data_IF_513543010838
#
_entry.id   IF_513543010838
#
_cell.length_a   1.000
_cell.length_b   1.000
_cell.length_c   1.000
_cell.angle_alpha   90.00
_cell.angle_beta   90.00
_cell.angle_gamma   90.00
#
_symmetry.space_group_name_H-M   'P 1'
#
loop_
_entity.id
_entity.type
_entity.pdbx_description
1 polymer ?
#
# COMPACT_ATOMS: atom_id res chain seq x y z
N UNK A 1 -25.73 -19.61 12.62
CA UNK A 1 -25.33 -18.38 11.55
C UNK A 1 -26.58 -17.43 11.50
N UNK A 2 -26.61 -16.65 11.23
CA UNK A 2 -27.95 -15.69 11.02
C UNK A 2 -28.26 -15.99 9.73
N UNK A 3 -29.35 -15.94 9.12
CA UNK A 3 -29.53 -15.25 7.85
C UNK A 3 -28.71 -14.42 6.54
N UNK A 4 -28.48 -13.34 7.58
CA UNK A 4 -27.51 -12.48 7.15
C UNK A 4 -26.34 -12.37 6.77
N UNK A 5 -26.26 -13.05 7.89
CA UNK A 5 -24.49 -13.67 7.69
C UNK A 5 -24.49 -14.02 6.56
N UNK A 6 -25.29 -15.62 6.40
CA UNK A 6 -25.08 -16.38 4.92
C UNK A 6 -24.91 -15.33 3.93
N UNK A 7 -25.88 -14.65 3.82
CA UNK A 7 -25.50 -13.33 2.77
C UNK A 7 -24.36 -12.20 2.07
N UNK A 8 -24.14 -12.15 3.36
CA UNK A 8 -22.63 -11.71 3.77
C UNK A 8 -21.75 -12.59 3.31
N UNK A 9 -21.47 -13.38 3.17
CA UNK A 9 -20.46 -15.07 2.81
C UNK A 9 -20.90 -14.95 1.40
N UNK A 10 -22.19 -15.36 0.83
CA UNK A 10 -22.53 -15.35 -0.41
C UNK A 10 -21.73 -13.99 -1.81
N UNK A 11 -22.02 -12.58 -0.91
CA UNK A 11 -21.19 -11.23 -1.65
C UNK A 11 -20.05 -11.91 -1.29
N UNK A 12 -19.30 -11.92 -0.53
CA UNK A 12 -17.86 -11.89 -0.64
C UNK A 12 -17.10 -12.74 -1.67
N UNK A 13 -17.59 -14.19 -1.70
CA UNK A 13 -17.42 -15.31 -2.59
C UNK A 13 -17.48 -14.52 -3.88
N UNK A 14 -19.01 -14.26 -4.24
CA UNK A 14 -19.28 -13.39 -5.58
C UNK A 14 -18.29 -12.22 -5.74
N UNK A 15 -17.67 -11.40 -5.22
CA UNK A 15 -16.83 -10.58 -4.85
C UNK A 15 -15.29 -11.02 -5.75
N UNK A 16 -14.87 -12.27 -4.89
CA UNK A 16 -14.08 -12.92 -4.70
C UNK A 16 -14.07 -13.36 -6.53
N UNK A 17 -14.94 -14.27 -6.68
CA UNK A 17 -15.08 -15.04 -8.48
C UNK A 17 -14.92 -13.89 -9.58
N UNK A 18 -16.19 -12.64 -9.31
CA UNK A 18 -16.32 -11.63 -10.34
C UNK A 18 -15.27 -10.95 -10.54
N UNK A 19 -14.54 -10.49 -9.29
CA UNK A 19 -13.85 -9.02 -9.52
C UNK A 19 -12.49 -9.21 -8.91
N UNK A 20 -12.02 -10.21 -8.55
CA UNK A 20 -10.92 -10.73 -7.75
C UNK A 20 -10.23 -9.69 -7.06
N UNK A 21 -11.22 -9.25 -5.81
CA UNK A 21 -10.93 -8.91 -5.22
C UNK A 21 -9.93 -9.54 -3.82
N UNK A 22 -8.98 -8.76 -3.59
CA UNK A 22 -7.83 -9.70 -2.90
C UNK A 22 -8.15 -9.57 -1.71
N UNK A 23 -7.44 -11.12 -0.75
CA UNK A 23 -8.00 -11.79 0.43
C UNK A 23 -8.15 -10.43 1.39
N UNK A 24 -7.47 -9.20 1.37
CA UNK A 24 -7.35 -8.27 2.01
C UNK A 24 -8.66 -7.32 2.74
N UNK A 25 -8.64 -7.45 0.93
CA UNK A 25 -10.19 -6.17 0.57
C UNK A 25 -11.64 -7.08 1.49
N UNK A 26 -11.62 -8.64 0.94
CA UNK A 26 -12.49 -9.27 1.25
C UNK A 26 -12.63 -9.22 2.86
N UNK A 27 -11.54 -9.54 3.74
CA UNK A 27 -11.08 -9.51 4.96
C UNK A 27 -11.73 -8.23 6.05
N UNK A 28 -11.30 -6.95 5.23
CA UNK A 28 -11.44 -5.85 5.55
C UNK A 28 -13.30 -5.61 5.45
N UNK A 29 -13.44 -6.15 4.12
CA UNK A 29 -15.69 -6.04 3.96
C UNK A 29 -16.18 -6.92 5.25
N UNK A 30 -15.57 -8.22 5.23
CA UNK A 30 -16.23 -8.86 6.19
C UNK A 30 -15.95 -8.37 7.61
N UNK A 31 -15.09 -7.56 8.04
CA UNK A 31 -14.85 -7.33 9.28
C UNK A 31 -16.19 -6.01 9.51
N UNK A 32 -16.06 -5.01 8.54
CA UNK A 32 -16.99 -4.24 8.32
C UNK A 32 -18.36 -4.23 8.48
N UNK A 33 -19.10 -5.51 7.19
CA UNK A 33 -20.54 -5.93 7.71
C UNK A 33 -20.97 -6.85 8.33
N UNK A 34 -19.62 -7.24 9.00
CA UNK A 34 -20.35 -8.31 10.52
C UNK A 34 -20.96 -7.32 11.53
N UNK A 35 -20.08 -5.92 11.19
CA UNK A 35 -20.00 -5.34 11.99
C UNK A 35 -21.63 -4.40 12.43
N UNK A 36 -21.90 -4.47 10.92
CA UNK A 36 -23.20 -3.79 10.65
C UNK A 36 -24.12 -4.76 10.82
N UNK A 37 -24.06 -5.87 10.94
CA UNK A 37 -25.02 -6.84 11.25
C UNK A 37 -25.22 -6.90 12.62
N UNK A 38 -24.28 -6.74 13.59
CA UNK A 38 -24.41 -7.04 14.89
C UNK A 38 -25.19 -5.15 15.47
N UNK A 39 -24.74 -4.77 14.74
CA UNK A 39 -25.40 -3.61 14.97
C UNK A 39 -27.11 -3.56 14.47
N UNK A 40 -27.37 -3.92 13.46
CA UNK A 40 -28.42 -4.58 12.58
C UNK A 40 -29.59 -5.21 14.25
N UNK A 41 -28.46 -6.39 14.25
CA UNK A 41 -29.19 -7.11 15.74
C UNK A 41 -29.83 -6.84 16.48
N UNK A 42 -28.90 -5.58 16.90
CA UNK A 42 -29.41 -4.86 18.51
C UNK A 42 -30.47 -3.57 18.32
N UNK A 43 -30.39 -3.37 17.24
CA UNK A 43 -31.59 -2.10 16.97
C UNK A 43 -32.52 -2.78 16.33
N UNK A 44 -32.92 -3.97 15.72
CA UNK A 44 -34.34 -4.67 15.24
C UNK A 44 -34.70 -4.23 13.61
N UNK A 45 -33.47 -4.07 13.08
CA UNK A 45 -32.87 -4.08 11.62
C UNK A 45 -32.60 -5.45 10.82
N UNK A 46 -33.30 -5.95 10.13
CA UNK A 46 -32.55 -6.62 9.08
C UNK A 46 -32.50 -6.63 7.99
N UNK A 47 -31.35 -7.34 6.82
CA UNK A 47 -31.13 -6.58 5.71
C UNK A 47 -31.44 -6.59 4.58
N UNK A 48 -32.76 -7.36 4.74
CA UNK A 48 -34.01 -7.64 3.79
C UNK A 48 -34.92 -6.34 3.93
N UNK A 49 -34.99 -5.85 4.97
CA UNK A 49 -35.93 -4.53 5.27
C UNK A 49 -34.81 -2.72 5.09
N UNK A 50 -33.46 -3.15 5.85
CA UNK A 50 -33.49 -2.07 6.67
C UNK A 50 -33.38 -0.46 5.31
N UNK A 51 -33.81 0.28 5.86
CA UNK A 51 -34.12 1.54 5.14
C UNK A 51 -32.75 2.53 5.02
N UNK A 52 -32.91 3.75 3.89
CA UNK A 52 -31.91 4.49 4.24
C UNK A 52 -32.05 5.31 5.42
N UNK A 53 -33.07 5.24 6.50
CA UNK A 53 -32.90 5.51 7.80
C UNK A 53 -32.04 4.71 9.02
N UNK A 54 -32.41 3.67 8.43
CA UNK A 54 -31.94 2.48 9.05
C UNK A 54 -29.78 2.81 8.70
N UNK A 55 -29.52 3.04 7.73
CA UNK A 55 -28.34 2.98 7.57
C UNK A 55 -27.94 4.66 7.98
N UNK A 56 -28.58 5.60 8.06
CA UNK A 56 -28.14 6.67 8.36
C UNK A 56 -27.56 6.75 9.82
N UNK A 57 -28.75 5.97 10.77
CA UNK A 57 -28.89 5.93 12.36
C UNK A 57 -27.55 5.10 12.21
N UNK A 58 -26.88 3.73 11.65
CA UNK A 58 -25.96 3.20 11.56
C UNK A 58 -24.35 4.06 11.26
N UNK A 59 -24.67 5.04 10.07
CA UNK A 59 -23.32 6.26 10.03
C UNK A 59 -23.55 6.91 11.41
N UNK A 60 -24.44 7.66 12.37
CA UNK A 60 -24.34 8.24 13.08
C UNK A 60 -23.89 7.36 14.45
N UNK A 61 -24.41 6.46 14.95
CA UNK A 61 -23.77 5.47 15.28
C UNK A 61 -22.48 5.13 15.35
N UNK A 62 -21.86 5.07 14.19
CA UNK A 62 -20.26 5.34 13.99
C UNK A 62 -19.36 6.65 14.41
N UNK A 63 -20.38 7.27 14.37
CA UNK A 63 -19.74 8.94 14.94
C UNK A 63 -19.62 8.93 16.48
N UNK A 64 -20.70 8.58 17.00
CA UNK A 64 -21.02 8.17 18.19
C UNK A 64 -19.51 7.59 19.08
N UNK A 65 -19.57 6.25 18.40
CA UNK A 65 -18.44 5.40 18.95
C UNK A 65 -16.93 6.02 18.63
N UNK A 66 -16.91 7.23 18.09
CA UNK A 66 -15.94 7.51 17.83
C UNK A 66 -14.82 7.47 16.40
N UNK A 67 -15.38 6.47 15.80
CA UNK A 67 -14.73 5.94 14.50
C UNK A 67 -14.50 7.01 13.77
N UNK A 68 -12.89 6.90 13.25
CA UNK A 68 -12.30 8.12 12.21
C UNK A 68 -12.98 7.92 10.79
N UNK A 69 -13.42 9.52 10.00
CA UNK A 69 -14.05 9.45 8.89
C UNK A 69 -13.30 7.98 7.90
N UNK A 70 -12.13 8.70 7.76
CA UNK A 70 -11.56 7.07 7.16
C UNK A 70 -12.31 5.77 6.93
N UNK A 71 -12.13 5.46 8.11
CA UNK A 71 -12.81 4.06 8.55
C UNK A 71 -14.02 4.06 8.33
N UNK A 72 -15.13 4.86 8.63
CA UNK A 72 -16.34 5.26 8.30
C UNK A 72 -16.31 5.07 6.56
N UNK A 73 -15.73 5.96 5.72
CA UNK A 73 -15.59 6.02 4.35
C UNK A 73 -15.60 4.31 3.62
N UNK A 74 -14.71 3.51 4.07
CA UNK A 74 -14.41 2.39 4.40
C UNK A 74 -15.65 1.57 3.90
N UNK A 75 -16.06 1.48 5.63
CA UNK A 75 -16.95 0.75 5.96
C UNK A 75 -18.27 0.97 5.16
N UNK A 76 -18.79 2.36 4.47
CA UNK A 76 -19.53 2.68 3.65
C UNK A 76 -19.39 2.31 2.26
N UNK A 77 -18.10 1.94 1.86
CA UNK A 77 -17.87 1.12 0.65
C UNK A 77 -18.10 0.05 0.38
N UNK A 78 -18.25 -0.87 1.57
CA UNK A 78 -18.76 -2.03 1.76
C UNK A 78 -20.14 -2.39 1.58
N UNK A 79 -20.92 -1.74 2.37
CA UNK A 79 -21.94 -0.99 2.66
C UNK A 79 -22.94 -1.02 1.23
N UNK A 80 -22.37 -0.38 0.30
CA UNK A 80 -22.59 0.07 -0.93
C UNK A 80 -22.33 -0.98 -1.66
N UNK A 81 -21.63 -1.95 -1.91
CA UNK A 81 -20.96 -2.83 -3.02
C UNK A 81 -22.05 -3.87 -2.01
N UNK A 82 -22.45 -3.97 -0.78
CA UNK A 82 -23.12 -5.38 -0.14
C UNK A 82 -24.93 -5.25 -1.25
N UNK A 83 -25.29 -3.36 -0.97
CA UNK A 83 -26.76 -3.37 -1.70
C UNK A 83 -26.85 -3.39 -2.67
N UNK A 84 -25.83 -2.92 -3.48
CA UNK A 84 -26.08 -2.96 -5.06
C UNK A 84 -25.55 -4.54 -5.27
N UNK A 85 -24.83 -5.63 -4.82
CA UNK A 85 -25.16 -6.74 -5.27
C UNK A 85 -26.19 -7.68 -4.84
N UNK A 86 -27.33 -7.12 -3.49
CA UNK A 86 -28.63 -7.59 -3.37
C UNK A 86 -29.42 -7.36 -4.39
N UNK A 87 -29.70 -5.71 -4.46
CA UNK A 87 -30.17 -5.29 -5.61
C UNK A 87 -30.21 -6.20 -7.49
N UNK A 88 -29.14 -6.17 -7.37
CA UNK A 88 -28.74 -7.12 -8.65
C UNK A 88 -28.88 -8.61 -8.52
N UNK A 89 -28.74 -9.06 -7.44
CA UNK A 89 -28.98 -10.71 -7.22
C UNK A 89 -30.72 -10.95 -7.23
N UNK A 90 -31.51 -9.81 -6.97
CA UNK A 90 -32.63 -9.54 -6.65
C UNK A 90 -33.49 -10.40 -5.30
N UNK A 91 -32.10 -10.45 -4.84
CA UNK A 91 -32.23 -10.52 -3.25
C UNK A 91 -33.47 -9.26 -2.49
N UNK A 92 -33.25 -8.43 -3.34
CA UNK A 92 -33.87 -7.34 -2.46
C UNK A 92 -34.49 -6.12 -3.77
N UNK A 93 -35.34 -5.86 -3.91
CA UNK A 93 -35.79 -4.62 -4.69
C UNK A 93 -35.47 -3.40 -4.90
N UNK A 94 -34.58 -3.00 -3.97
CA UNK A 94 -34.01 -1.44 -3.90
C UNK A 94 -32.37 -1.25 -3.33
N UNK A 95 -31.76 -0.30 -3.65
CA UNK A 95 -30.46 -0.18 -3.15
C UNK A 95 -30.89 1.16 -2.11
N UNK A 96 -31.08 0.91 -0.56
CA UNK A 96 -31.16 1.98 0.57
C UNK A 96 -30.01 2.50 0.42
N UNK A 97 -28.68 1.97 0.00
CA UNK A 97 -27.16 2.73 0.29
C UNK A 97 -27.07 4.14 -0.68
N UNK A 98 -27.73 4.04 -1.42
CA UNK A 98 -27.48 4.69 -3.33
C UNK A 98 -27.29 6.28 -2.32
N UNK A 99 -28.48 6.75 -1.92
CA UNK A 99 -28.31 7.94 -1.46
C UNK A 99 -27.41 8.16 -0.31
N UNK A 100 -26.72 7.59 0.62
CA UNK A 100 -26.16 7.33 1.83
C UNK A 100 -24.85 8.35 1.05
N UNK A 101 -24.74 9.87 1.86
CA UNK A 101 -23.59 10.64 1.45
C UNK A 101 -21.84 9.62 2.04
N UNK A 102 -20.98 10.17 1.69
CA UNK A 102 -19.93 9.60 2.19
C UNK A 102 -19.60 10.61 3.18
N UNK A 103 -18.50 10.40 4.02
CA UNK A 103 -17.66 11.72 4.72
C UNK A 103 -16.86 12.05 3.57
N UNK A 104 -16.92 13.95 3.74
CA UNK A 104 -16.13 14.45 3.05
C UNK A 104 -14.19 14.33 3.72
N UNK A 105 -13.71 13.33 3.26
CA UNK A 105 -12.21 13.26 3.84
C UNK A 105 -11.71 14.53 3.59
N UNK A 106 -10.95 15.13 4.21
CA UNK A 106 -10.22 16.24 4.11
C UNK A 106 -9.39 16.02 3.07
N UNK A 107 -8.82 16.86 2.08
CA UNK A 107 -8.30 16.36 1.23
C UNK A 107 -6.32 16.84 2.37
N UNK A 108 -5.99 15.72 3.00
CA UNK A 108 -4.77 16.17 3.15
C UNK A 108 -3.99 16.21 2.23
N UNK A 109 -3.54 17.49 1.94
CA UNK A 109 -2.33 17.38 1.42
C UNK A 109 -1.13 17.35 1.82
N UNK A 110 -0.41 15.90 1.58
CA UNK A 110 0.80 15.20 2.41
C UNK A 110 1.73 16.80 2.34
N UNK A 111 2.09 17.02 3.42
CA UNK A 111 3.46 17.59 3.57
C UNK A 111 4.58 16.13 3.15
N UNK A 112 4.84 16.35 1.71
CA UNK A 112 5.82 15.61 1.44
C UNK A 112 7.52 15.58 2.40
N UNK A 113 8.36 14.26 1.90
CA UNK A 113 9.60 14.50 2.87
C UNK A 113 10.26 15.59 1.59
N UNK A 114 10.95 16.06 2.24
CA UNK A 114 12.12 17.18 1.27
C UNK A 114 13.09 15.95 1.20
N UNK A 115 14.07 16.75 0.16
CA UNK A 115 15.37 15.58 -0.68
C UNK A 115 16.45 15.21 0.47
N UNK A 116 16.31 16.39 1.49
CA UNK A 116 17.28 15.89 2.71
C UNK A 116 16.90 14.93 3.70
N UNK A 117 15.61 14.81 4.14
CA UNK A 117 14.69 13.96 4.80
C UNK A 117 15.07 12.39 3.56
N UNK A 118 14.65 12.16 2.57
CA UNK A 118 14.73 11.26 1.83
C UNK A 118 16.33 10.66 2.29
N UNK A 119 17.39 11.45 1.77
CA UNK A 119 18.80 11.19 2.14
C UNK A 119 19.62 10.61 3.22
N UNK A 120 18.90 11.57 4.96
CA UNK A 120 19.22 11.56 5.60
C UNK A 120 18.35 10.12 6.29
N UNK A 121 17.16 9.55 5.76
CA UNK A 121 16.51 8.03 6.12
C UNK A 121 17.17 7.09 5.28
N UNK A 122 17.99 7.09 4.14
CA UNK A 122 18.55 6.24 3.49
C UNK A 122 20.01 6.19 4.02
N UNK A 123 20.47 7.01 4.24
CA UNK A 123 21.58 7.34 5.92
C UNK A 123 21.70 6.78 7.13
N UNK A 124 20.72 6.62 7.49
CA UNK A 124 20.12 6.53 9.23
C UNK A 124 20.84 5.19 9.48
N UNK A 125 20.43 4.03 8.24
CA UNK A 125 20.99 2.28 9.01
C UNK A 125 22.41 2.35 8.96
N UNK A 126 22.81 1.72 10.48
CA UNK A 126 24.66 1.75 10.41
C UNK A 126 24.90 0.33 9.24
N UNK A 127 25.50 0.50 8.24
CA UNK A 127 26.10 -0.80 7.75
C UNK A 127 26.79 -1.62 8.83
N UNK A 128 27.41 -1.70 9.60
CA UNK A 128 28.56 -2.53 10.53
C UNK A 128 27.40 -3.66 11.49
N UNK A 129 26.13 -3.08 11.40
CA UNK A 129 25.15 -4.31 11.93
C UNK A 129 24.69 -4.98 11.11
N UNK A 130 24.32 -6.43 10.98
CA UNK A 130 23.77 -7.48 9.84
C UNK A 130 22.42 -6.66 10.01
N UNK A 131 21.53 -6.34 10.72
CA UNK A 131 20.25 -6.33 10.83
C UNK A 131 19.99 -4.87 10.12
N UNK A 132 20.86 -3.96 10.71
CA UNK A 132 20.64 -2.40 10.19
C UNK A 132 21.73 -2.64 8.41
N UNK A 133 22.37 -3.35 8.35
CA UNK A 133 23.26 -3.49 6.49
C UNK A 133 21.82 -4.09 6.05
N UNK A 134 21.18 -5.33 6.74
CA UNK A 134 19.83 -5.75 5.44
C UNK A 134 18.76 -4.41 5.81
N UNK A 135 18.44 -3.50 6.17
CA UNK A 135 17.63 -2.69 6.21
C UNK A 135 18.16 -1.48 5.18
N UNK A 136 19.29 -1.57 5.04
CA UNK A 136 20.12 -0.01 4.03
C UNK A 136 19.77 -0.59 3.10
N UNK A 137 20.43 -2.19 2.65
CA UNK A 137 20.11 -2.86 1.32
C UNK A 137 18.47 -3.06 0.78
N UNK A 138 17.49 -3.20 1.94
CA UNK A 138 16.01 -2.93 1.65
C UNK A 138 15.61 -1.58 1.51
N UNK A 139 16.01 -0.12 2.14
CA UNK A 139 15.54 0.65 1.85
C UNK A 139 16.30 1.51 0.18
N UNK A 140 17.62 1.16 0.08
CA UNK A 140 17.87 1.59 -1.15
C UNK A 140 17.26 0.79 -2.12
N UNK A 141 16.62 -0.87 -2.49
CA UNK A 141 15.74 -1.49 -2.85
C UNK A 141 14.39 -0.80 -3.22
N UNK A 142 13.62 -0.42 -2.12
CA UNK A 142 12.60 0.14 -1.90
C UNK A 142 12.98 1.92 -3.14
N UNK A 143 13.94 2.66 -2.68
CA UNK A 143 13.86 3.69 -3.56
C UNK A 143 13.89 3.66 -4.65
N UNK A 144 15.09 2.74 -5.28
CA UNK A 144 15.56 2.12 -6.52
C UNK A 144 13.81 1.49 -7.18
N UNK A 145 13.32 0.92 -6.29
CA UNK A 145 12.14 0.41 -8.15
C UNK A 145 10.54 0.74 -7.46
N UNK A 146 10.44 1.12 -6.13
CA UNK A 146 9.22 1.82 -5.93
C UNK A 146 8.38 0.73 -5.38
N UNK A 147 9.24 -0.96 -5.19
CA UNK A 147 7.77 -1.79 -4.82
C UNK A 147 7.51 -1.37 -3.14
N UNK A 148 6.46 -2.23 -3.03
CA UNK A 148 5.25 -2.37 -1.94
C UNK A 148 6.35 -2.95 -1.08
N UNK A 149 6.05 -2.61 0.42
CA UNK A 149 7.08 -3.18 1.29
C UNK A 149 6.56 -4.54 1.31
N UNK A 150 5.26 -4.75 1.19
CA UNK A 150 4.84 -6.77 1.40
C UNK A 150 5.64 -7.12 -0.35
N UNK A 151 5.59 -6.37 -1.23
CA UNK A 151 6.55 -7.56 -2.07
C UNK A 151 7.70 -7.32 -1.86
N UNK A 152 8.53 -6.51 -1.22
CA UNK A 152 10.40 -6.62 -0.76
C UNK A 152 10.45 -7.15 0.22
N UNK A 153 9.52 -7.64 1.18
CA UNK A 153 9.83 -8.54 2.53
C UNK A 153 9.27 -10.01 1.93
N UNK A 154 8.72 -10.23 0.67
CA UNK A 154 8.77 -11.51 -0.12
C UNK A 154 9.57 -11.92 -0.65
N UNK A 155 10.64 -10.96 -0.99
CA UNK A 155 11.54 -11.69 -2.18
C UNK A 155 12.17 -12.65 -2.04
N UNK A 156 12.78 -13.51 -2.75
CA UNK A 156 13.03 -14.90 -2.28
C UNK A 156 15.01 -14.70 -3.44
N UNK A 157 16.04 -15.75 -3.27
CA UNK A 157 16.64 -15.78 -4.38
C UNK A 157 16.50 -15.81 -5.56
N UNK A 158 15.25 -16.32 -5.97
CA UNK A 158 15.34 -16.95 -7.25
C UNK A 158 14.59 -15.44 -7.90
N UNK A 159 13.81 -14.61 -6.83
CA UNK A 159 13.35 -13.02 -7.63
C UNK A 159 14.51 -12.49 -7.79
N UNK A 160 15.32 -12.29 -7.29
CA UNK A 160 16.60 -11.03 -7.76
C UNK A 160 17.93 -12.08 -8.69
N UNK A 161 17.94 -11.01 -9.86
CA UNK A 161 19.29 -11.21 -10.23
C UNK A 161 19.99 -10.10 -10.25
N UNK A 162 21.33 -10.17 -9.66
CA UNK A 162 22.05 -9.24 -9.41
C UNK A 162 22.81 -8.68 -10.61
N UNK A 163 23.43 -10.01 -11.24
CA UNK A 163 24.00 -9.94 -12.29
C UNK A 163 23.41 -9.05 -13.59
N UNK A 164 21.81 -9.14 -13.39
CA UNK A 164 21.03 -8.44 -14.42
C UNK A 164 20.71 -7.17 -13.98
N UNK A 165 20.81 -6.95 -12.89
CA UNK A 165 19.94 -5.73 -12.20
C UNK A 165 18.50 -5.62 -12.09
N UNK A 166 18.13 -6.49 -12.01
CA UNK A 166 16.74 -7.12 -11.86
C UNK A 166 15.97 -7.66 -10.77
N UNK A 167 14.74 -7.24 -10.64
CA UNK A 167 13.85 -8.52 -9.41
C UNK A 167 12.74 -8.48 -9.88
N UNK A 168 12.24 -9.67 -9.98
CA UNK A 168 10.88 -10.06 -10.28
C UNK A 168 10.33 -10.03 -9.69
N UNK A 169 8.94 -9.94 -9.61
CA UNK A 169 7.75 -9.04 -9.01
C UNK A 169 6.16 -9.90 -9.50
N UNK A 170 5.56 -10.46 -8.27
CA UNK A 170 4.28 -11.16 -8.55
C UNK A 170 3.50 -9.86 -7.93
N UNK A 171 2.47 -9.84 -8.99
CA UNK A 171 1.72 -8.40 -8.66
C UNK A 171 0.50 -9.12 -8.85
N UNK A 172 -0.76 -8.36 -8.42
CA UNK A 172 -2.52 -8.97 -8.23
C UNK A 172 -2.33 -9.64 -9.43
N UNK A 173 -3.29 -10.57 -8.95
CA UNK A 173 -3.53 -11.83 -10.34
C UNK A 173 -2.66 -12.54 -10.67
N UNK A 174 -1.75 -12.82 -10.20
CA UNK A 174 0.16 -13.94 -9.96
C UNK A 174 0.61 -12.96 -11.72
N UNK A 175 0.55 -12.03 -12.12
CA UNK A 175 0.83 -11.24 -13.18
C UNK A 175 2.67 -11.16 -12.70
N UNK A 176 3.62 -11.62 -13.26
CA UNK A 176 4.73 -11.25 -13.17
C UNK A 176 5.17 -9.79 -13.78
N UNK A 177 6.19 -9.22 -12.91
CA UNK A 177 6.84 -7.77 -14.08
C UNK A 177 8.53 -7.86 -13.69
N UNK A 178 9.16 -7.35 -14.13
CA UNK A 178 10.68 -7.27 -14.00
C UNK A 178 10.51 -6.27 -13.59
N UNK A 179 11.75 -5.43 -13.26
CA UNK A 179 12.01 -4.16 -12.22
C UNK A 179 13.41 -3.74 -12.04
N UNK A 180 13.88 -3.08 -13.35
CA UNK A 180 15.21 -2.83 -13.10
C UNK A 180 15.97 -2.37 -11.97
N UNK A 181 16.52 -2.71 -10.96
CA UNK A 181 17.34 -2.51 -9.99
C UNK A 181 18.40 -1.16 -10.24
N UNK A 182 18.42 -0.25 -9.58
CA UNK A 182 19.97 1.04 -10.08
C UNK A 182 21.22 0.35 -9.37
N UNK A 183 22.18 0.95 -9.91
CA UNK A 183 23.11 0.20 -9.23
C UNK A 183 23.80 0.32 -7.54
N UNK A 184 23.51 1.58 -7.29
CA UNK A 184 23.47 1.21 -6.09
C UNK A 184 22.61 0.17 -4.79
N UNK A 185 21.60 -0.10 -5.05
CA UNK A 185 20.87 -0.66 -4.74
C UNK A 185 21.36 -2.32 -4.93
N UNK A 186 22.24 -2.92 -6.21
CA UNK A 186 22.55 -4.37 -6.35
C UNK A 186 23.82 -3.96 -5.24
N UNK A 187 24.80 -2.89 -5.30
CA UNK A 187 25.73 -3.01 -4.37
C UNK A 187 25.70 -3.55 -3.16
N UNK A 188 24.20 -2.87 -2.21
CA UNK A 188 23.90 -2.90 -1.11
C UNK A 188 23.35 -4.49 -0.99
N UNK A 189 22.68 -4.56 -1.87
CA UNK A 189 22.11 -6.13 -1.77
C UNK A 189 23.41 -7.22 -1.95
N UNK A 190 24.24 -7.02 -2.43
CA UNK A 190 25.30 -7.57 -2.82
C UNK A 190 26.63 -7.83 -1.09
N UNK A 191 26.49 -6.56 -1.09
CA UNK A 191 27.02 -6.01 0.55
C UNK A 191 26.35 -6.92 1.59
N UNK A 192 25.16 -6.60 1.28
CA UNK A 192 23.93 -7.42 2.89
C UNK A 192 24.22 -8.83 2.23
N UNK A 193 24.20 -9.41 1.20
CA UNK A 193 24.29 -10.92 1.01
C UNK A 193 25.74 -11.58 1.48
N UNK A 194 26.80 -10.94 1.01
CA UNK A 194 28.30 -11.49 1.54
C UNK A 194 28.21 -11.33 3.04
N UNK A 195 27.77 -10.63 3.44
CA UNK A 195 28.44 -9.80 4.73
C UNK A 195 27.52 -9.85 6.15
N UNK A 196 26.35 -9.55 5.86
CA UNK A 196 25.31 -9.86 7.02
C UNK A 196 24.12 -11.13 6.91
N UNK A 197 23.73 -11.47 5.90
CA UNK A 197 22.74 -12.48 5.22
C UNK A 197 22.91 -13.54 6.30
N UNK A 198 24.42 -14.09 6.66
CA UNK A 198 25.10 -15.23 7.00
C UNK A 198 24.97 -15.19 8.59
N UNK A 199 25.04 -13.80 8.92
CA UNK A 199 25.02 -13.77 10.13
C UNK A 199 23.19 -14.09 11.06
N UNK A 200 22.49 -13.16 9.87
CA UNK A 200 20.98 -13.37 10.60
C UNK A 200 20.39 -14.48 9.91
N UNK A 201 20.82 -15.57 9.66
CA UNK A 201 20.13 -16.94 8.92
C UNK A 201 21.11 -18.05 10.43
N UNK A 202 22.27 -17.46 10.77
CA UNK A 202 23.04 -18.78 11.86
C UNK A 202 22.88 -19.79 11.01
N UNK A 203 22.46 -20.74 12.06
CA UNK A 203 22.32 -22.21 11.17
C UNK A 203 21.46 -22.73 10.29
N UNK A 204 20.34 -21.93 10.06
CA UNK A 204 19.25 -22.32 9.55
C UNK A 204 19.17 -21.79 7.94
N UNK A 205 18.51 -22.76 7.00
CA UNK A 205 18.55 -22.58 5.42
C UNK A 205 17.18 -21.35 5.09
N UNK A 206 17.39 -20.36 4.41
CA UNK A 206 15.92 -19.89 4.04
C UNK A 206 16.60 -19.26 2.15
N UNK A 207 15.62 -19.55 1.83
CA UNK A 207 15.59 -18.83 0.40
C UNK A 207 15.12 -17.15 0.24
N UNK A 208 14.22 -16.68 1.33
CA UNK A 208 14.12 -15.12 1.70
C UNK A 208 15.05 -14.64 1.73
N UNK A 209 15.22 -13.34 0.90
CA UNK A 209 16.39 -12.58 0.48
C UNK A 209 17.09 -12.30 2.07
N UNK A 210 15.85 -10.95 2.41
CA UNK A 210 16.21 -10.04 3.57
C UNK A 210 15.38 -11.44 4.68
N UNK A 211 15.87 -11.98 5.74
CA UNK A 211 15.51 -12.93 6.88
C UNK A 211 15.45 -11.63 8.09
N UNK A 212 14.14 -12.09 9.06
CA UNK A 212 14.29 -11.60 10.29
C UNK A 212 15.24 -12.22 11.17
N UNK A 213 15.61 -11.39 12.12
CA UNK A 213 16.26 -11.95 13.87
C UNK A 213 16.05 -13.47 13.16
N UNK A 214 14.82 -14.12 13.48
CA UNK A 214 14.28 -15.64 13.68
C UNK A 214 14.86 -16.42 12.42
N UNK A 215 15.31 -15.80 11.30
CA UNK A 215 15.85 -16.44 10.29
C UNK A 215 14.47 -17.03 9.24
N UNK A 216 13.35 -16.19 9.51
CA UNK A 216 12.15 -15.84 8.86
C UNK A 216 11.41 -15.09 7.96
N UNK A 217 10.86 -15.25 7.04
CA UNK A 217 10.41 -14.17 5.92
C UNK A 217 9.43 -12.88 7.23
N UNK A 218 10.01 -11.69 7.52
CA UNK A 218 9.81 -10.71 7.95
C UNK A 218 7.95 -10.24 7.51
N UNK A 219 7.40 -9.69 8.36
CA UNK A 219 6.14 -9.00 8.38
C UNK A 219 6.32 -7.73 7.37
N UNK A 220 5.45 -7.03 6.63
CA UNK A 220 5.37 -6.05 6.71
C UNK A 220 5.26 -4.62 7.68
N UNK A 221 4.58 -5.20 8.78
CA UNK A 221 4.63 -4.34 10.16
C UNK A 221 6.04 -4.14 10.90
N UNK A 222 6.71 -5.63 10.93
CA UNK A 222 8.07 -5.42 11.24
C UNK A 222 9.03 -4.73 10.62
N UNK A 223 8.94 -4.67 9.12
CA UNK A 223 9.72 -3.77 8.21
C UNK A 223 9.19 -1.95 8.70
N UNK A 224 7.95 -2.06 8.55
CA UNK A 224 7.63 -0.53 8.82
C UNK A 224 8.06 -0.58 10.29
N UNK A 225 8.19 -0.90 11.43
CA UNK A 225 8.77 -0.55 12.58
C UNK A 225 10.45 -0.39 11.84
N UNK A 226 10.89 -0.65 11.61
CA UNK A 226 12.74 -0.30 11.10
C UNK A 226 12.74 0.99 10.47
N UNK A 227 11.68 1.35 9.27
CA UNK A 227 11.12 1.98 8.94
C UNK A 227 11.19 3.89 9.45
N UNK A 228 10.30 3.50 10.60
CA UNK A 228 10.12 4.51 11.56
C UNK A 228 10.88 4.46 12.61
N UNK A 229 11.89 3.91 13.31
CA UNK A 229 12.82 4.09 13.91
C UNK A 229 13.94 4.69 13.06
N UNK A 230 14.44 4.32 11.64
CA UNK A 230 15.45 5.44 10.61
C UNK A 230 14.90 6.72 10.98
N UNK A 231 13.35 6.63 10.43
CA UNK A 231 12.42 8.13 10.27
C UNK A 231 12.69 9.11 11.51
N UNK A 232 12.67 8.32 13.35
CA UNK A 232 13.64 8.78 14.35
C UNK A 232 14.75 9.66 14.29
N UNK A 233 15.68 8.56 13.66
CA UNK A 233 16.91 8.90 13.56
C UNK A 233 16.99 10.28 12.61
N UNK A 234 16.93 10.22 11.48
CA UNK A 234 16.65 11.36 10.29
C UNK A 234 15.39 12.33 10.78
N UNK A 235 15.43 12.49 11.78
CA UNK A 235 14.43 14.17 12.72
C UNK A 235 13.09 14.34 11.37
N UNK A 236 12.50 12.68 10.96
CA UNK A 236 11.80 12.81 9.83
C UNK A 236 10.25 12.56 11.46
N UNK A 237 9.61 13.51 10.91
CA UNK A 237 7.62 13.42 12.20
C UNK A 237 6.97 11.32 11.65
N UNK A 238 7.12 10.64 12.51
CA UNK A 238 6.76 9.14 12.18
C UNK A 238 5.26 9.43 11.93
N UNK A 239 4.55 10.25 12.35
CA UNK A 239 3.05 10.53 12.49
C UNK A 239 2.29 11.44 11.15
N UNK A 240 3.59 11.91 10.50
CA UNK A 240 3.75 11.88 8.78
C UNK A 240 3.75 10.79 7.74
N UNK A 241 4.71 9.86 8.54
CA UNK A 241 5.29 8.82 7.74
C UNK A 241 4.28 7.54 7.96
N UNK A 242 3.55 7.75 6.12
CA UNK A 242 2.57 6.48 5.88
C UNK A 242 3.62 6.26 4.53
N UNK A 243 3.23 4.34 4.35
CA UNK A 243 4.16 3.71 2.73
C UNK A 243 3.65 4.74 1.59
N UNK A 244 2.50 5.14 1.05
CA UNK A 244 2.03 6.14 0.50
C UNK A 244 3.16 7.30 0.49
N UNK A 245 2.87 8.06 1.30
CA UNK A 245 3.98 9.35 1.16
C UNK A 245 5.73 8.71 1.21
N UNK A 246 5.82 7.51 1.97
CA UNK A 246 7.34 7.33 1.46
C UNK A 246 7.73 7.00 0.04
N UNK A 247 6.77 6.46 -0.49
CA UNK A 247 6.93 5.85 -2.22
C UNK A 247 6.81 7.06 -2.89
N UNK A 248 6.10 7.99 -2.67
CA UNK A 248 6.08 9.53 -3.30
C UNK A 248 6.91 10.40 -3.27
N UNK A 249 7.43 10.15 -2.14
CA UNK A 249 9.20 11.02 -1.83
C UNK A 249 10.04 10.23 -2.70
N UNK A 250 10.38 8.76 -2.37
CA UNK A 250 11.02 8.27 -3.41
C UNK A 250 11.10 8.44 -4.63
N UNK A 251 10.01 8.37 -5.07
CA UNK A 251 9.46 8.85 -6.81
C UNK A 251 9.84 9.64 -7.36
N UNK A 252 9.58 10.82 -6.66
CA UNK A 252 10.19 12.54 -6.79
C UNK A 252 10.97 12.55 -6.49
N UNK A 253 12.17 12.34 -5.94
CA UNK A 253 13.65 12.33 -5.31
C UNK A 253 14.27 11.87 -6.95
N UNK A 254 13.63 10.62 -7.00
CA UNK A 254 14.11 9.53 -8.21
C UNK A 254 13.86 10.51 -9.58
N UNK A 255 12.87 11.14 -9.65
CA UNK A 255 12.78 11.70 -10.80
C UNK A 255 13.82 13.37 -10.53
N UNK A 256 13.68 13.87 -9.73
CA UNK A 256 14.50 15.26 -9.77
C UNK A 256 15.95 15.30 -9.99
N UNK A 257 16.73 13.58 -9.60
CA UNK A 257 18.32 13.00 -9.68
C UNK A 257 18.10 12.77 -11.46
N UNK A 258 17.34 12.79 -12.19
CA UNK A 258 17.33 12.59 -13.33
C UNK A 258 17.04 10.92 -14.27
N UNK A 259 16.34 10.70 -12.78
CA UNK A 259 15.77 9.07 -13.53
C UNK A 259 15.13 9.15 -14.60
N UNK A 260 15.15 8.92 -16.09
CA UNK A 260 14.68 9.02 -17.04
C UNK A 260 12.75 9.05 -17.00
N UNK A 261 11.72 9.87 -17.25
CA UNK A 261 10.83 9.89 -16.63
C UNK A 261 10.22 8.64 -17.71
N UNK A 262 10.53 8.57 -18.42
CA UNK A 262 9.91 6.83 -19.08
C UNK A 262 9.82 5.49 -18.52
N UNK A 263 11.39 5.60 -17.95
CA UNK A 263 11.45 4.50 -17.12
C UNK A 263 10.84 4.09 -16.05
N UNK A 264 10.69 5.60 -15.04
CA UNK A 264 9.63 5.76 -14.05
C UNK A 264 8.36 4.82 -14.56
N UNK A 265 7.91 5.57 -15.85
CA UNK A 265 6.17 5.22 -16.26
C UNK A 265 6.36 3.34 -16.24
N UNK A 266 7.31 2.96 -16.70
CA UNK A 266 7.29 1.14 -16.58
C UNK A 266 7.79 1.06 -15.40
N UNK A 267 8.26 1.15 -14.55
CA UNK A 267 8.80 0.56 -13.20
C UNK A 267 7.59 0.56 -12.15
N UNK A 268 7.06 1.69 -12.19
CA UNK A 268 5.46 2.06 -12.02
C UNK A 268 4.24 0.67 -12.18
N UNK A 269 4.39 0.07 -13.09
CA UNK A 269 3.27 -1.14 -13.35
C UNK A 269 1.63 -0.51 -13.18
N UNK A 270 1.35 0.63 -14.05
CA UNK A 270 -0.35 0.85 -13.56
C UNK A 270 -1.19 0.11 -14.15
N UNK A 271 -2.09 -0.32 -13.94
CA UNK A 271 -3.45 -0.85 -14.01
C UNK A 271 -5.01 -0.02 -13.66
N UNK A 272 -4.17 0.91 -12.77
CA UNK A 272 -5.44 1.97 -12.48
C UNK A 272 -5.24 2.98 -12.08
N UNK A 273 -5.49 4.16 -12.99
CA UNK A 273 -5.14 5.50 -13.77
C UNK A 273 -4.92 6.93 -12.36
N UNK A 274 -5.57 6.39 -11.00
CA UNK A 274 -5.47 7.70 -9.95
C UNK A 274 -4.76 7.34 -9.02
N UNK A 275 -3.36 7.22 -9.04
CA UNK A 275 -2.14 7.29 -8.89
C UNK A 275 -1.33 8.19 -9.90
N UNK A 276 -1.65 7.77 -11.28
CA UNK A 276 -0.75 8.59 -12.36
C UNK A 276 -1.19 9.94 -12.85
N UNK A 277 -2.01 10.89 -12.18
CA UNK A 277 -2.38 12.09 -12.30
C UNK A 277 -1.17 12.89 -11.62
N UNK A 278 -0.94 12.77 -10.44
CA UNK A 278 -0.18 13.33 -9.69
C UNK A 278 1.49 13.70 -10.47
N UNK A 279 1.56 12.30 -10.90
CA UNK A 279 2.68 12.07 -11.93
C UNK A 279 2.98 12.96 -12.90
N UNK A 280 1.76 12.99 -13.80
CA UNK A 280 1.20 14.00 -14.64
C UNK A 280 2.07 15.33 -14.29
N UNK A 281 1.23 15.80 -13.30
CA UNK A 281 1.52 17.05 -13.20
C UNK A 281 2.82 17.50 -12.65
N UNK A 282 3.68 16.48 -11.34
CA UNK A 282 4.92 16.90 -11.54
C UNK A 282 6.30 16.63 -12.77
N UNK A 283 5.83 15.76 -13.74
CA UNK A 283 6.55 15.69 -14.88
C UNK A 283 6.32 17.15 -16.01
N UNK A 284 4.83 17.31 -15.90
CA UNK A 284 4.51 18.55 -16.67
C UNK A 284 4.94 19.53 -16.41
N UNK A 285 5.70 19.92 -14.94
CA UNK A 285 6.30 21.05 -14.11
C UNK A 285 7.35 20.91 -14.60
N UNK A 286 8.48 19.44 -14.35
CA UNK A 286 9.69 19.72 -14.98
C UNK A 286 9.86 20.08 -16.76
N UNK A 287 8.97 19.46 -17.18
CA UNK A 287 8.89 19.81 -18.31
C UNK A 287 9.02 21.05 -19.27
N UNK A 288 7.91 21.98 -17.88
CA UNK A 288 8.24 23.34 -18.08
C UNK A 288 9.44 24.01 -18.20
N UNK A 289 9.44 23.72 -16.48
CA UNK A 289 11.23 24.06 -16.30
C UNK A 289 12.43 23.74 -17.24
N UNK A 290 12.84 22.63 -17.27
CA UNK A 290 13.52 22.18 -18.95
C UNK A 290 13.26 22.90 -20.27
N UNK A 291 12.11 23.26 -20.89
CA UNK A 291 11.33 23.88 -21.50
C UNK A 291 12.17 25.48 -21.61
N UNK A 292 11.59 26.08 -20.21
CA UNK A 292 11.99 27.49 -19.79
C UNK A 292 13.90 27.35 -19.94
N UNK A 293 14.63 26.66 -19.67
CA UNK A 293 15.79 26.48 -19.37
C UNK A 293 16.53 26.67 -20.76
N UNK A 294 16.20 25.93 -21.49
CA UNK A 294 16.59 25.05 -22.87
C UNK A 294 15.88 26.17 -24.11
N UNK A 295 15.05 26.59 -24.14
CA UNK A 295 14.33 27.48 -25.20
C UNK A 295 13.42 29.07 -24.63
N UNK A 296 14.35 29.63 -23.69
CA UNK A 296 13.63 30.96 -22.94
C UNK A 296 12.74 31.89 -23.81
N UNK A 297 12.71 31.82 -25.46
CA UNK A 297 12.00 32.34 -26.22
C UNK A 297 10.85 32.25 -27.24
N UNK A 298 10.59 31.16 -26.91
CA UNK A 298 9.49 30.25 -27.81
C UNK A 298 7.96 30.72 -27.11
#
# INVERSE_FOLDING_TARGET
MSPDQGVVEQFLDAMWMERGLSENTLASYRTDLVKLLKWMASNNYRLDFISLTGLQEYQSWLVDEGYKQTSRARMLSAIRRLFQYLHREKVRADDPSALLVSPKLPKRLPKDLTEEQVDALLDAPDPNDAMELRDKAMLELLYATGLRVTELVSLTMENISLRQGVVRVTGKGGKERLVPMGENAVDWIETFIEQGRSELLGENTSDVVFPSKRARQMTRQTFWHRIKHYAVIAGIDTELLSPHVLRHAFATHLLNYGADLRVVQMLLGHSDLSTTQIYTHVATERLKQLHSEHHPRA
#
